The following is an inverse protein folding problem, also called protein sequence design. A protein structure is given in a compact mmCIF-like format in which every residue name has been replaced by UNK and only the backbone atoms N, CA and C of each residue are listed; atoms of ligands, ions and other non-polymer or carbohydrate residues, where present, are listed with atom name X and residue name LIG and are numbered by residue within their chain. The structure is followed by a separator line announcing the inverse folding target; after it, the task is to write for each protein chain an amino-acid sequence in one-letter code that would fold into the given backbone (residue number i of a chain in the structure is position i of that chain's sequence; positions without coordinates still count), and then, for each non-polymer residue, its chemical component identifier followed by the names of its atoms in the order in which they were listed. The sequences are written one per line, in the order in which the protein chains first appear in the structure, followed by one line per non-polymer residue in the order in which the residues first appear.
data_IF_461085067312
#
_entry.id   IF_461085067312
#
_cell.length_a   1.000
_cell.length_b   1.000
_cell.length_c   1.000
_cell.angle_alpha   90.00
_cell.angle_beta   90.00
_cell.angle_gamma   90.00
#
_symmetry.space_group_name_H-M   'P 1'
#
loop_
_entity.id
_entity.type
_entity.pdbx_description
1 polymer ?
#
# COMPACT_ATOMS: atom_id res chain seq x y z
N UNK A 1 7.17 13.78 25.82
CA UNK A 1 5.86 13.04 25.53
C UNK A 1 6.08 12.44 24.27
N UNK A 2 7.03 11.20 23.90
CA UNK A 2 6.55 10.93 22.76
C UNK A 2 5.20 10.39 22.58
N UNK A 3 4.14 10.87 21.84
CA UNK A 3 2.80 10.63 21.61
C UNK A 3 3.16 9.08 20.35
N UNK A 4 2.97 8.44 20.58
CA UNK A 4 2.95 7.00 19.69
C UNK A 4 1.27 7.55 18.99
N UNK A 5 1.59 8.16 17.83
CA UNK A 5 0.59 9.02 17.09
C UNK A 5 -0.51 7.57 16.62
N UNK A 6 -1.38 7.05 17.48
CA UNK A 6 -2.48 6.37 17.24
C UNK A 6 -2.94 6.67 16.05
N UNK A 7 -2.48 6.43 15.36
CA UNK A 7 -3.55 7.00 13.58
C UNK A 7 -5.20 5.86 14.23
N UNK A 8 -6.34 6.50 14.09
CA UNK A 8 -7.51 6.08 13.79
C UNK A 8 -7.94 5.20 12.69
N UNK A 9 -7.70 3.87 13.07
CA UNK A 9 -7.70 3.11 11.31
C UNK A 9 -8.88 3.46 10.95
N UNK A 10 -9.69 4.21 10.87
CA UNK A 10 -11.06 4.29 10.43
C UNK A 10 -11.21 5.88 9.92
N UNK A 11 -10.19 6.69 11.20
CA UNK A 11 -9.90 7.94 10.27
C UNK A 11 -9.53 8.16 8.95
N UNK A 12 -9.40 9.43 7.89
CA UNK A 12 -9.44 9.45 7.10
C UNK A 12 -8.15 10.23 6.89
N UNK A 13 -7.17 8.98 6.13
CA UNK A 13 -5.24 9.06 5.95
C UNK A 13 -5.36 10.58 5.00
N UNK A 14 -5.88 10.96 3.77
CA UNK A 14 -5.83 11.98 3.37
C UNK A 14 -6.44 13.44 4.61
N UNK A 15 -6.90 13.12 5.78
CA UNK A 15 -7.28 14.14 6.13
C UNK A 15 -6.50 14.63 7.17
N UNK A 16 -5.98 12.82 7.84
CA UNK A 16 -4.84 12.80 8.87
C UNK A 16 -3.40 12.90 8.67
N UNK A 17 -3.05 12.66 7.73
CA UNK A 17 -1.65 12.00 7.52
C UNK A 17 -1.10 12.95 6.02
N UNK A 18 -2.31 13.38 5.46
CA UNK A 18 -2.10 14.36 4.22
C UNK A 18 -2.00 13.19 3.04
N UNK A 19 -2.23 12.16 2.65
CA UNK A 19 -2.08 10.98 1.74
C UNK A 19 -3.06 11.73 0.78
N UNK A 20 -2.32 11.99 -0.13
CA UNK A 20 -3.02 12.38 -1.57
C UNK A 20 -3.81 10.94 -2.20
N UNK A 21 -4.41 11.50 -3.15
CA UNK A 21 -5.39 9.89 -4.14
C UNK A 21 -4.29 9.55 -5.06
N UNK A 22 -3.49 10.31 -5.50
CA UNK A 22 -2.89 9.76 -6.34
C UNK A 22 -1.21 8.69 -5.28
N UNK A 23 -0.70 9.33 -4.23
CA UNK A 23 0.12 8.57 -3.65
C UNK A 23 -0.47 6.76 -2.88
N UNK A 24 -1.52 7.30 -2.36
CA UNK A 24 -2.83 6.22 -2.36
C UNK A 24 -3.23 5.23 -3.54
N UNK A 25 -2.88 5.68 -4.39
CA UNK A 25 -2.86 5.12 -5.63
C UNK A 25 -1.41 4.48 -6.50
N UNK A 26 -0.60 4.64 -6.03
CA UNK A 26 0.75 4.70 -5.65
C UNK A 26 1.27 3.67 -4.96
N UNK A 27 0.60 3.59 -3.64
CA UNK A 27 0.74 2.30 -2.56
C UNK A 27 0.28 1.44 -2.94
N UNK A 28 -1.02 1.14 -3.87
CA UNK A 28 -1.90 0.16 -4.30
C UNK A 28 -0.58 -0.69 -5.45
N UNK A 29 -0.16 0.26 -6.28
CA UNK A 29 0.35 -0.64 -7.50
C UNK A 29 1.89 -0.62 -6.86
N UNK A 30 2.29 -0.26 -5.69
CA UNK A 30 3.69 -0.73 -5.53
C UNK A 30 3.57 -2.25 -4.52
N UNK A 31 1.93 -2.19 -3.43
CA UNK A 31 1.85 -3.35 -3.37
C UNK A 31 1.51 -4.96 -4.28
N UNK A 32 0.71 -4.56 -5.36
CA UNK A 32 0.62 -5.49 -5.81
C UNK A 32 2.57 -5.78 -6.94
N UNK A 33 2.90 -4.84 -7.21
CA UNK A 33 4.47 -4.81 -7.18
C UNK A 33 5.37 -6.30 -6.80
N UNK A 34 4.86 -5.60 -5.76
CA UNK A 34 6.36 -6.13 -4.60
C UNK A 34 5.75 -7.57 -4.21
N UNK A 35 4.37 -7.52 -4.49
CA UNK A 35 3.79 -9.36 -4.21
C UNK A 35 3.68 -9.90 -5.25
N UNK A 36 4.10 -9.33 -6.52
CA UNK A 36 4.45 -10.23 -7.84
C UNK A 36 3.12 -10.37 -8.46
N UNK A 37 1.56 -9.78 -7.78
CA UNK A 37 0.51 -9.94 -8.41
C UNK A 37 -0.33 -9.34 -9.05
N UNK A 38 -1.02 -9.25 -10.21
CA UNK A 38 -1.79 -8.51 -11.48
C UNK A 38 -2.41 -7.01 -10.91
N UNK A 39 -1.99 -6.17 -11.57
CA UNK A 39 -2.93 -5.29 -10.73
C UNK A 39 -4.87 -5.35 -11.31
N UNK A 40 -5.43 -5.22 -10.70
CA UNK A 40 -6.84 -4.93 -11.00
C UNK A 40 -7.33 -3.86 -12.04
N UNK A 41 -8.22 -4.21 -13.05
CA UNK A 41 -8.50 -3.23 -14.11
C UNK A 41 -9.30 -2.10 -13.58
N UNK A 42 -10.09 -2.63 -12.58
CA UNK A 42 -10.91 -1.59 -11.43
C UNK A 42 -10.55 -1.09 -10.06
N UNK A 43 -9.41 -0.79 -10.25
CA UNK A 43 -9.12 -0.28 -8.47
C UNK A 43 -9.94 1.04 -8.05
N UNK A 44 -10.63 0.87 -7.12
CA UNK A 44 -11.54 1.76 -6.33
C UNK A 44 -10.54 2.19 -5.39
N UNK A 45 -9.76 3.57 -5.54
CA UNK A 45 -8.73 4.22 -4.67
C UNK A 45 -9.53 4.87 -3.41
N UNK A 46 -10.83 4.88 -3.60
CA UNK A 46 -11.69 5.68 -2.36
C UNK A 46 -11.93 4.94 -1.31
N UNK A 47 -11.61 3.19 -1.47
CA UNK A 47 -11.35 1.92 -0.53
C UNK A 47 -10.28 2.33 0.18
N UNK A 48 -9.54 2.73 0.04
CA UNK A 48 -8.14 2.71 0.40
C UNK A 48 -7.87 3.88 1.38
N UNK A 49 -8.79 5.16 1.31
CA UNK A 49 -8.65 6.02 1.92
C UNK A 49 -8.29 5.92 3.85
N UNK A 50 -8.79 4.79 4.48
CA UNK A 50 -8.08 4.55 5.43
C UNK A 50 -7.57 3.23 5.87
N UNK A 51 -7.11 3.01 7.24
CA UNK A 51 -6.25 1.88 7.54
C UNK A 51 -7.35 0.47 7.32
N UNK A 52 -8.33 0.59 7.82
CA UNK A 52 -9.46 -0.45 7.96
C UNK A 52 -9.74 -0.58 6.17
N UNK A 53 -9.88 0.20 5.47
CA UNK A 53 -9.85 0.18 4.06
C UNK A 53 -8.91 -0.76 3.24
N UNK A 54 -7.86 -0.04 3.35
CA UNK A 54 -6.28 -1.02 3.21
C UNK A 54 -6.82 -1.88 3.81
N UNK A 55 -6.92 -2.60 4.70
CA UNK A 55 -6.69 -4.00 5.01
C UNK A 55 -7.93 -4.45 4.43
N UNK A 56 -9.40 -4.07 4.56
CA UNK A 56 -9.99 -4.68 3.73
C UNK A 56 -9.84 -5.06 1.95
N UNK A 57 -9.50 -4.30 1.72
CA UNK A 57 -8.75 -4.49 0.31
C UNK A 57 -7.67 -5.62 -0.01
N UNK A 58 -6.78 -5.72 0.85
CA UNK A 58 -6.00 -6.82 1.06
C UNK A 58 -6.88 -8.18 1.04
N UNK A 59 -7.72 -8.20 2.16
CA UNK A 59 -8.31 -9.36 2.51
C UNK A 59 -9.34 -9.63 0.84
N UNK A 60 -9.86 -8.95 0.57
CA UNK A 60 -10.62 -9.10 -1.22
C UNK A 60 -9.83 -9.54 -2.39
N UNK A 61 -8.98 -8.56 -2.10
CA UNK A 61 -7.62 -8.68 -3.59
C UNK A 61 -7.08 -10.06 -3.48
N UNK A 62 -6.27 -10.31 -2.49
CA UNK A 62 -5.41 -11.25 -2.05
C UNK A 62 -5.91 -12.52 -1.78
N UNK A 63 -5.12 -13.71 -1.63
CA UNK A 63 -5.49 -15.01 -1.33
C UNK A 63 -4.34 -15.25 0.10
N UNK A 64 -4.50 -16.39 1.01
CA UNK A 64 -3.79 -16.40 2.10
C UNK A 64 -2.32 -17.02 1.72
N UNK A 65 -2.00 -17.29 1.13
CA UNK A 65 -0.81 -17.65 0.45
C UNK A 65 -0.06 -16.21 0.12
N UNK A 66 -0.45 -15.65 -0.43
CA UNK A 66 -0.02 -14.47 -0.99
C UNK A 66 0.02 -13.01 0.15
N UNK A 67 -0.73 -13.16 1.28
CA UNK A 67 -0.97 -12.30 2.52
C UNK A 67 0.66 -12.90 3.17
N UNK A 68 0.74 -14.17 3.38
CA UNK A 68 1.53 -15.08 4.29
C UNK A 68 2.78 -15.05 3.40
N UNK A 69 2.72 -14.42 2.08
CA UNK A 69 4.38 -14.15 1.00
C UNK A 69 4.39 -12.69 1.92
N UNK A 70 3.51 -11.82 1.77
CA UNK A 70 3.63 -10.65 2.41
C UNK A 70 4.54 -10.13 3.37
N UNK A 71 3.47 -10.99 4.49
CA UNK A 71 4.20 -11.22 5.61
C UNK A 71 5.39 -11.72 5.89
N UNK A 72 6.41 -11.96 4.80
CA UNK A 72 7.30 -12.96 5.26
C UNK A 72 8.32 -11.91 4.50
N UNK A 73 8.21 -11.03 3.42
CA UNK A 73 9.39 -10.03 3.06
C UNK A 73 9.42 -9.62 3.56
N UNK A 74 10.68 -9.29 3.55
CA UNK A 74 11.65 -7.88 4.06
C UNK A 74 11.15 -6.32 3.37
N UNK A 75 10.50 -5.30 4.25
CA UNK A 75 9.96 -4.54 4.08
C UNK A 75 11.54 -3.43 3.49
N UNK A 76 12.84 -3.79 3.62
CA UNK A 76 13.68 -3.20 2.97
C UNK A 76 13.87 -3.10 1.55
N UNK A 77 12.97 -4.74 1.21
CA UNK A 77 12.91 -4.64 -0.04
C UNK A 77 12.27 -3.80 -1.22
N UNK A 78 11.19 -2.98 -0.21
CA UNK A 78 10.80 -1.62 -1.13
C UNK A 78 11.42 -0.67 -1.68
N UNK A 79 12.32 -0.45 -0.59
CA UNK A 79 13.77 0.85 -0.93
C UNK A 79 14.12 0.25 -2.30
N UNK A 80 14.40 -1.28 -2.52
CA UNK A 80 15.40 -1.47 -3.67
C UNK A 80 14.24 -1.04 -5.11
N UNK A 81 12.81 -1.49 -5.25
CA UNK A 81 12.02 -0.95 -6.13
C UNK A 81 12.14 0.28 -6.77
N UNK A 82 12.23 1.54 -5.95
CA UNK A 82 12.25 2.49 -6.31
C UNK A 82 13.61 3.35 -6.94
N UNK A 83 15.11 2.26 -7.06
CA UNK A 83 15.72 2.58 -7.36
C UNK A 83 16.04 2.17 -8.95
N UNK A 84 14.81 0.84 -9.09
CA UNK A 84 14.83 0.55 -10.72
C UNK A 84 14.46 1.34 -11.51
N UNK A 85 13.39 2.51 -11.78
CA UNK A 85 12.80 2.96 -11.98
C UNK A 85 13.23 4.35 -12.64
N UNK A 86 14.16 4.99 -11.50
CA UNK A 86 15.41 5.83 -12.08
C UNK A 86 16.77 5.96 -12.64
N UNK A 87 16.64 4.76 -13.28
CA UNK A 87 17.79 3.73 -14.09
C UNK A 87 17.08 3.42 -15.29
N UNK A 88 16.15 4.27 -15.71
CA UNK A 88 16.04 4.15 -16.95
C UNK A 88 15.51 5.13 -18.04
N UNK A 89 16.04 6.65 -16.98
CA UNK A 89 16.22 7.95 -17.79
C UNK A 89 17.21 7.82 -18.62
N UNK A 90 17.05 7.35 -19.98
CA UNK A 90 18.53 7.83 -20.73
C UNK A 90 17.41 8.88 -21.94
#
# INVERSE_FOLDING_TARGET
MDASTQIDPTADLMDEVGLDSLEAFEMVITLHEFLGVDMPEDVDIKKVGNLRGIAQYIKDEYDTETVEQFMQRDVADLAKMQQKDDSLGV
#
